data_IF_106245641717
#
_entry.id   IF_106245641717
#
_cell.length_a   1.000
_cell.length_b   1.000
_cell.length_c   1.000
_cell.angle_alpha   90.00
_cell.angle_beta   90.00
_cell.angle_gamma   90.00
#
_symmetry.space_group_name_H-M   'P 1'
#
loop_
_entity.id
_entity.type
_entity.pdbx_description
1 polymer ?
#
# COMPACT_ATOMS: atom_id res chain seq x y z
N UNK A 1 -5.90 -12.13 -1.86
CA UNK A 1 -4.82 -12.80 -1.31
C UNK A 1 -3.93 -10.70 -1.12
N UNK A 2 -3.26 -10.61 -0.37
CA UNK A 2 -2.56 -9.45 -0.01
C UNK A 2 -0.93 -9.25 -0.27
N UNK A 3 -0.20 -8.45 -1.24
CA UNK A 3 0.81 -8.76 -1.48
C UNK A 3 1.61 -7.26 -0.96
N UNK A 4 2.48 -7.43 0.24
CA UNK A 4 3.20 -6.95 1.00
C UNK A 4 4.66 -6.48 0.59
N UNK A 5 4.83 -5.39 0.48
CA UNK A 5 6.66 -4.96 -0.07
C UNK A 5 7.00 -4.11 0.74
N UNK A 6 7.89 -5.16 1.44
CA UNK A 6 9.20 -4.29 2.59
C UNK A 6 10.12 -2.79 1.63
N UNK A 7 8.87 -1.91 1.76
CA UNK A 7 10.15 -0.63 1.35
C UNK A 7 10.72 -0.16 2.57
N UNK A 8 11.95 0.41 2.52
CA UNK A 8 12.64 1.05 3.70
C UNK A 8 12.31 2.57 2.96
N UNK A 9 11.13 2.61 3.54
CA UNK A 9 11.21 4.65 3.51
C UNK A 9 12.09 5.20 4.53
N UNK A 10 13.20 5.70 3.31
CA UNK A 10 13.77 6.53 3.92
C UNK A 10 13.24 7.76 2.83
N UNK A 11 11.68 8.20 2.87
CA UNK A 11 11.41 9.09 2.63
C UNK A 11 12.07 10.50 3.66
N UNK A 12 12.90 11.09 3.27
CA UNK A 12 13.49 12.34 3.48
C UNK A 12 11.64 12.74 3.30
N UNK A 13 11.45 13.66 4.24
CA UNK A 13 9.84 14.60 4.13
C UNK A 13 10.30 15.16 3.18
N UNK A 14 9.97 15.62 2.01
CA UNK A 14 10.18 16.41 0.77
C UNK A 14 9.76 18.05 1.22
N UNK A 15 10.54 18.48 2.28
CA UNK A 15 10.43 19.63 2.43
C UNK A 15 10.30 20.47 1.02
N UNK A 16 9.21 21.18 0.55
CA UNK A 16 8.91 22.48 -0.41
C UNK A 16 10.11 23.43 -0.35
N UNK A 17 10.48 23.57 -1.36
CA UNK A 17 11.04 24.27 -1.89
C UNK A 17 10.99 24.27 -3.80
N UNK A 18 9.94 24.66 -4.18
CA UNK A 18 9.32 25.60 -5.47
C UNK A 18 10.49 25.29 -6.45
N UNK A 19 9.83 24.00 -7.20
CA UNK A 19 10.92 24.21 -8.44
C UNK A 19 9.47 23.67 -9.78
N UNK A 20 8.52 24.13 -10.36
CA UNK A 20 7.79 24.20 -11.74
C UNK A 20 8.39 22.82 -12.70
N UNK A 21 8.01 22.43 -12.93
CA UNK A 21 7.33 21.96 -14.48
C UNK A 21 6.34 21.68 -15.13
N UNK A 22 5.61 21.90 -15.73
CA UNK A 22 4.35 21.80 -16.39
C UNK A 22 4.71 20.57 -17.73
N UNK A 23 3.89 19.56 -17.35
CA UNK A 23 3.36 18.68 -18.64
C UNK A 23 2.40 17.84 -18.80
N UNK A 24 1.44 17.91 -19.80
CA UNK A 24 0.40 17.03 -20.41
C UNK A 24 -0.84 16.71 -19.43
N UNK A 25 -1.91 17.22 -20.01
CA UNK A 25 -3.51 16.84 -19.26
C UNK A 25 -3.44 17.29 -18.47
N UNK A 26 -4.08 19.31 -18.26
CA UNK A 26 -5.26 19.88 -17.61
C UNK A 26 -5.42 19.98 -16.64
N UNK A 27 -4.80 18.96 -15.56
CA UNK A 27 -5.42 19.15 -14.10
C UNK A 27 -4.30 19.51 -13.10
N UNK A 28 -3.73 20.60 -12.50
CA UNK A 28 -2.34 20.95 -11.69
C UNK A 28 -3.08 19.38 -11.01
N UNK A 29 -1.82 18.66 -10.82
CA UNK A 29 -2.00 17.47 -10.14
C UNK A 29 -1.39 18.37 -8.86
N UNK A 30 -1.66 19.01 -8.09
CA UNK A 30 -1.91 19.13 -6.55
C UNK A 30 -1.06 18.26 -5.82
N UNK A 31 0.53 18.27 -5.26
CA UNK A 31 1.32 17.66 -5.06
C UNK A 31 1.03 16.50 -3.60
N UNK A 32 -0.58 16.73 -2.98
CA UNK A 32 -0.57 16.51 -1.54
C UNK A 32 -1.37 15.39 -1.56
N UNK A 33 -2.58 15.76 -2.36
CA UNK A 33 -3.62 14.04 -2.00
C UNK A 33 -4.29 13.80 -3.84
N UNK A 34 -4.60 12.63 -3.52
CA UNK A 34 -5.45 11.59 -4.87
C UNK A 34 -6.73 11.81 -4.26
N UNK A 35 -7.51 11.94 -4.84
CA UNK A 35 -9.05 11.82 -4.48
C UNK A 35 -9.12 10.59 -5.07
N UNK A 36 -9.57 9.43 -3.78
CA UNK A 36 -9.92 8.06 -3.92
C UNK A 36 -10.96 7.59 -3.44
N UNK A 37 -12.45 8.61 -4.02
CA UNK A 37 -13.72 8.71 -3.78
C UNK A 37 -14.06 7.83 -5.05
N UNK A 38 -13.65 7.60 -6.07
CA UNK A 38 -14.13 7.56 -6.87
C UNK A 38 -13.99 5.66 -7.69
N UNK A 39 -13.48 5.43 -6.36
CA UNK A 39 -12.61 3.75 -6.05
C UNK A 39 -13.10 2.94 -5.01
N UNK A 40 -14.63 2.97 -4.97
CA UNK A 40 -14.82 2.28 -4.05
C UNK A 40 -14.68 1.02 -3.51
N UNK A 41 -13.87 0.14 -4.60
CA UNK A 41 -13.33 -1.05 -4.40
C UNK A 41 -12.50 -0.99 -3.40
N UNK A 42 -11.44 0.50 -3.28
CA UNK A 42 -10.52 -0.01 -2.53
C UNK A 42 -10.79 0.14 -0.81
N UNK A 43 -12.35 0.43 -0.88
CA UNK A 43 -12.34 0.83 0.55
C UNK A 43 -12.88 -0.63 1.07
N UNK A 44 -12.82 -2.17 0.48
CA UNK A 44 -12.98 -3.20 1.10
C UNK A 44 -12.73 -3.27 2.96
N UNK A 45 -13.52 -4.33 3.40
CA UNK A 45 -13.65 -4.45 4.40
C UNK A 45 -12.11 -4.93 5.15
N UNK A 46 -11.87 -6.01 4.01
CA UNK A 46 -10.14 -6.59 3.88
C UNK A 46 -9.16 -5.36 4.04
N UNK A 47 -9.31 -4.30 3.44
CA UNK A 47 -8.55 -3.32 2.79
C UNK A 47 -8.27 -2.27 4.64
N UNK A 48 -9.65 -2.21 4.87
CA UNK A 48 -9.78 -1.34 6.01
C UNK A 48 -9.03 -2.13 7.42
N UNK A 49 -8.99 -3.42 7.15
CA UNK A 49 -8.59 -4.27 8.30
C UNK A 49 -7.01 -4.33 8.40
N UNK A 50 -6.62 -4.41 7.16
CA UNK A 50 -5.31 -4.57 7.06
C UNK A 50 -4.56 -2.84 7.52
N UNK A 51 -5.03 -2.01 7.04
CA UNK A 51 -4.90 -0.54 7.66
C UNK A 51 -4.84 -0.27 8.98
N UNK A 52 -6.41 -1.02 9.61
CA UNK A 52 -6.55 -0.62 11.17
C UNK A 52 -5.15 -1.12 11.89
N UNK A 53 -4.37 -2.88 11.38
CA UNK A 53 -3.61 -3.81 12.28
C UNK A 53 -2.09 -2.85 11.54
N UNK A 54 -1.81 -2.12 10.48
CA UNK A 54 -0.63 -1.57 10.42
C UNK A 54 -0.63 0.13 11.08
N UNK A 55 -1.46 0.14 11.47
CA UNK A 55 -1.58 1.92 12.17
C UNK A 55 -1.93 1.02 13.90
N UNK A 56 -2.51 0.37 14.21
CA UNK A 56 -2.08 0.02 15.30
C UNK A 56 -1.04 -0.49 15.97
N UNK A 57 0.21 -0.81 14.77
CA UNK A 57 1.82 -1.33 15.48
C UNK A 57 2.66 -0.43 14.95
N UNK A 58 1.95 0.97 14.58
CA UNK A 58 2.96 2.32 14.40
C UNK A 58 3.68 2.16 12.92
N UNK A 59 3.51 1.31 11.73
CA UNK A 59 3.76 1.16 10.40
C UNK A 59 2.87 1.89 9.80
N UNK A 60 3.16 2.26 8.34
CA UNK A 60 2.69 3.01 7.49
C UNK A 60 2.55 1.91 6.08
N UNK A 61 1.30 1.85 5.67
CA UNK A 61 1.01 1.38 4.26
C UNK A 61 0.50 2.24 3.94
N UNK A 62 1.06 1.82 2.21
CA UNK A 62 0.60 3.12 1.42
C UNK A 62 0.26 2.05 -0.07
N UNK A 63 -0.53 2.28 -1.02
CA UNK A 63 -0.69 1.41 -2.61
C UNK A 63 0.50 1.87 -2.89
N UNK A 64 0.99 0.77 -3.85
CA UNK A 64 2.59 0.92 -4.87
C UNK A 64 1.79 -0.10 -6.14
N UNK A 65 3.00 0.19 -6.90
CA UNK A 65 2.87 -0.45 -7.93
C UNK A 65 1.95 -0.16 -8.85
N UNK A 66 1.37 -1.21 -9.85
CA UNK A 66 0.34 -0.76 -10.94
C UNK A 66 -0.97 -0.38 -10.54
N UNK A 67 -1.03 -0.58 -9.49
CA UNK A 67 -2.68 0.09 -8.63
C UNK A 67 -2.67 1.58 -9.18
N UNK A 68 -1.38 2.31 -8.25
CA UNK A 68 -1.12 3.91 -8.56
C UNK A 68 -1.08 4.42 -9.85
N UNK A 69 -0.90 3.71 -10.44
CA UNK A 69 -0.70 4.06 -12.32
C UNK A 69 -1.87 4.06 -12.51
N UNK A 70 -2.76 3.14 -11.77
CA UNK A 70 -3.98 2.92 -12.50
C UNK A 70 -5.04 3.82 -12.30
N UNK A 71 -5.15 3.81 -10.86
CA UNK A 71 -5.91 5.33 -9.96
C UNK A 71 -5.24 6.75 -10.94
N UNK A 72 -4.30 6.90 -11.05
CA UNK A 72 -3.89 8.08 -11.75
C UNK A 72 -4.01 7.97 -13.09
N UNK A 73 -4.66 7.35 -13.39
CA UNK A 73 -4.96 7.30 -15.20
C UNK A 73 -7.22 7.49 -15.07
N UNK A 74 -7.40 6.81 -14.05
CA UNK A 74 -8.86 6.99 -13.42
C UNK A 74 -9.46 5.03 -13.91
N UNK A 75 -8.74 4.48 -13.84
CA UNK A 75 -8.91 3.33 -14.24
C UNK A 75 -8.96 2.66 -13.06
N UNK A 76 -9.76 1.83 -12.83
CA UNK A 76 -10.24 1.21 -11.70
C UNK A 76 -9.21 -0.58 -11.62
N UNK A 77 -8.32 -0.07 -10.16
CA UNK A 77 -7.16 -1.22 -10.16
C UNK A 77 -7.50 -2.69 -10.08
N UNK A 78 -6.79 -3.86 -10.74
CA UNK A 78 -6.98 -5.01 -10.99
C UNK A 78 -6.68 -6.31 -9.54
N UNK A 79 -5.41 -5.50 -9.94
CA UNK A 79 -4.51 -5.74 -8.24
C UNK A 79 -4.22 -4.65 -7.03
N UNK A 80 -4.22 -4.84 -6.34
CA UNK A 80 -3.34 -3.79 -4.97
C UNK A 80 -2.26 -4.54 -4.33
N UNK A 81 -1.32 -4.17 -4.89
CA UNK A 81 0.08 -4.12 -4.51
C UNK A 81 0.30 -2.84 -2.66
N UNK A 82 0.65 -3.63 -1.88
CA UNK A 82 0.92 -2.48 -0.47
C UNK A 82 2.23 -2.50 -0.07
N UNK A 83 2.76 -1.74 0.10
CA UNK A 83 4.11 -0.98 0.38
C UNK A 83 4.40 -0.14 2.24
N UNK A 84 5.48 -1.26 2.62
CA UNK A 84 4.99 -0.79 4.27
C UNK A 84 6.65 -0.67 4.49
N UNK A 85 6.76 -0.06 5.70
CA UNK A 85 7.99 0.47 6.26
C UNK A 85 8.38 -1.20 6.88
N UNK A 86 7.55 -1.65 7.46
CA UNK A 86 7.39 -2.88 8.46
C UNK A 86 8.77 -4.13 7.40
N UNK A 87 9.47 -4.48 8.37
CA UNK A 87 10.48 -5.70 7.81
C UNK A 87 9.51 -7.18 7.74
N UNK A 88 10.11 -7.79 6.93
CA UNK A 88 9.10 -9.07 7.14
C UNK A 88 9.26 -9.94 8.33
N UNK A 89 10.39 -9.44 9.11
CA UNK A 89 10.29 -10.29 10.76
C UNK A 89 9.19 -9.62 11.28
N UNK A 90 8.70 -8.34 11.46
CA UNK A 90 7.78 -7.37 12.09
C UNK A 90 6.93 -7.89 11.43
N UNK A 91 6.04 -8.12 10.28
CA UNK A 91 4.66 -8.50 9.36
C UNK A 91 4.24 -9.69 10.35
N UNK A 92 5.49 -10.26 10.09
CA UNK A 92 5.26 -12.05 10.80
C UNK A 92 4.68 -12.23 12.14
N UNK A 93 5.06 -11.03 13.00
CA UNK A 93 4.74 -11.09 14.92
C UNK A 93 3.71 -10.36 14.54
N UNK A 94 3.75 -9.35 13.58
CA UNK A 94 2.27 -8.61 13.81
C UNK A 94 1.35 -9.31 13.14
N UNK A 95 1.10 -10.23 11.98
CA UNK A 95 0.41 -11.12 11.45
C UNK A 95 -0.47 -12.32 12.60
N UNK A 96 0.26 -12.67 13.29
CA UNK A 96 0.68 -13.72 14.46
C UNK A 96 0.06 -13.75 15.19
N UNK A 97 -0.13 -12.28 15.98
CA UNK A 97 -0.61 -11.53 16.77
C UNK A 97 -2.39 -11.23 16.84
N UNK A 98 -2.37 -10.71 15.73
CA UNK A 98 -3.54 -10.79 14.92
C UNK A 98 -4.58 -11.82 14.63
N UNK A 99 -3.83 -12.95 14.50
CA UNK A 99 -4.44 -14.45 14.25
C UNK A 99 -4.71 -14.39 12.20
N UNK A 100 -3.61 -13.67 11.48
CA UNK A 100 -3.97 -13.66 10.32
C UNK A 100 -2.90 -14.28 9.73
N UNK A 101 -3.62 -15.38 8.62
CA UNK A 101 -2.84 -16.41 7.93
C UNK A 101 -2.16 -15.72 6.95
N UNK A 102 -0.71 -16.20 7.09
CA UNK A 102 0.43 -15.78 6.02
C UNK A 102 0.58 -16.84 4.97
N UNK A 103 1.09 -16.90 3.69
CA UNK A 103 1.43 -17.41 3.25
C UNK A 103 2.67 -17.31 2.68
N UNK A 104 3.28 -18.37 3.17
CA UNK A 104 5.42 -18.55 3.26
C UNK A 104 5.61 -19.05 1.47
N UNK A 105 6.02 -18.52 0.31
CA UNK A 105 6.15 -18.68 -0.70
C UNK A 105 7.21 -17.96 -1.56
N UNK A 106 8.52 -18.38 -0.32
CA UNK A 106 9.79 -18.37 -0.68
C UNK A 106 10.01 -16.64 -0.94
N UNK A 107 9.25 -16.13 -0.86
CA UNK A 107 8.99 -13.97 -1.34
C UNK A 107 10.01 -13.34 0.03
N UNK A 108 10.10 -13.86 1.09
CA UNK A 108 10.68 -13.13 2.22
C UNK A 108 12.28 -12.85 1.81
N UNK A 109 12.79 -13.52 1.06
CA UNK A 109 14.05 -13.40 0.55
C UNK A 109 14.26 -12.07 -0.03
N UNK A 110 13.12 -11.67 -0.86
CA UNK A 110 12.85 -10.35 -1.83
C UNK A 110 11.83 -9.18 -0.88
N UNK A 111 11.58 -9.20 0.64
CA UNK A 111 11.11 -8.44 1.38
C UNK A 111 9.44 -8.61 1.33
N UNK A 112 9.29 -9.63 0.80
CA UNK A 112 7.80 -9.49 0.48
C UNK A 112 6.74 -10.68 1.36
N UNK A 113 5.66 -10.37 1.85
CA UNK A 113 5.16 -11.34 2.77
C UNK A 113 3.60 -10.96 1.98
N UNK A 114 2.85 -12.04 1.83
CA UNK A 114 1.54 -13.02 1.46
C UNK A 114 0.91 -12.74 2.41
N UNK A 115 -0.36 -12.16 2.70
CA UNK A 115 -1.13 -12.15 4.13
C UNK A 115 -2.67 -12.52 3.31
N UNK A 116 -3.15 -13.58 3.89
CA UNK A 116 -4.83 -14.08 3.18
C UNK A 116 -6.08 -13.17 4.50
N UNK A 117 -6.35 -12.70 3.99
CA UNK A 117 -7.34 -11.83 5.14
C UNK A 117 -8.63 -12.30 4.81
N UNK A 118 -9.54 -12.69 5.48
CA UNK A 118 -11.31 -13.47 5.51
C UNK A 118 -11.39 -15.10 4.53
N UNK A 119 -10.31 -15.13 4.39
CA UNK A 119 -10.28 -16.67 3.14
C UNK A 119 -10.91 -16.29 2.02
N UNK A 120 -10.68 -14.87 1.17
CA UNK A 120 -10.92 -14.91 0.05
C UNK A 120 -10.03 -15.24 -1.04
N UNK A 121 -11.14 -16.93 -1.58
CA UNK A 121 -10.39 -17.57 -2.52
C UNK A 121 -10.35 -16.37 -3.80
#
# INVERSE_FOLDING_TARGET
MYRLIRCPLTTKRISFLNSVISFAMGRPLTTDTIDLTPFPELYTKENIILHKIFNKYGFELRIAGGAVRDILLGISPHDIDFATNATPPQMYEMFSKEGIRMLNRNGESHGTVTARINDKV
#
